data_IF_323469760075
#
_entry.id   IF_323469760075
#
_cell.length_a   1.000
_cell.length_b   1.000
_cell.length_c   1.000
_cell.angle_alpha   90.00
_cell.angle_beta   90.00
_cell.angle_gamma   90.00
#
_symmetry.space_group_name_H-M   'P 1'
#
loop_
_entity.id
_entity.type
_entity.pdbx_description
1 polymer ?
#
# COMPACT_ATOMS: atom_id res chain seq x y z
N UNK A 1 -53.12 -61.89 -33.52
CA UNK A 1 -51.46 -62.65 -32.75
C UNK A 1 -51.68 -61.56 -31.73
N UNK A 2 -51.48 -62.13 -30.49
CA UNK A 2 -50.88 -61.26 -29.21
C UNK A 2 -49.54 -60.54 -29.14
N UNK A 3 -49.46 -59.93 -28.51
CA UNK A 3 -48.24 -59.02 -28.03
C UNK A 3 -47.72 -60.02 -27.46
N UNK A 4 -46.56 -61.00 -27.15
CA UNK A 4 -45.77 -61.43 -25.78
C UNK A 4 -44.86 -60.00 -25.90
N UNK A 5 -45.00 -58.96 -25.08
CA UNK A 5 -44.49 -58.00 -24.27
C UNK A 5 -43.84 -58.79 -23.20
N UNK A 6 -42.97 -59.60 -23.68
CA UNK A 6 -41.67 -60.72 -22.46
C UNK A 6 -41.74 -59.33 -21.26
N UNK A 7 -41.74 -59.95 -20.22
CA UNK A 7 -41.33 -59.42 -18.96
C UNK A 7 -40.25 -59.18 -18.67
N UNK A 8 -38.91 -59.87 -19.52
CA UNK A 8 -37.67 -59.77 -19.65
C UNK A 8 -37.64 -58.39 -20.30
N UNK A 9 -37.92 -57.84 -20.99
CA UNK A 9 -37.97 -56.43 -22.30
C UNK A 9 -38.09 -55.45 -21.26
N UNK A 10 -39.63 -55.29 -20.13
CA UNK A 10 -39.16 -54.46 -19.40
C UNK A 10 -38.75 -54.17 -18.25
N UNK A 11 -37.81 -55.49 -17.71
CA UNK A 11 -36.83 -55.51 -16.58
C UNK A 11 -35.47 -54.79 -17.53
N UNK A 12 -35.16 -55.01 -18.49
CA UNK A 12 -33.64 -54.74 -19.39
C UNK A 12 -34.26 -53.26 -19.85
N UNK A 13 -35.07 -52.57 -19.82
CA UNK A 13 -35.56 -51.45 -20.50
C UNK A 13 -35.44 -50.56 -19.17
N UNK A 14 -36.27 -50.96 -18.05
CA UNK A 14 -36.58 -50.20 -17.00
C UNK A 14 -34.81 -50.10 -16.27
N UNK A 15 -34.08 -51.32 -16.31
CA UNK A 15 -32.42 -51.22 -15.95
C UNK A 15 -31.65 -49.63 -16.81
N UNK A 16 -32.05 -49.88 -18.00
CA UNK A 16 -31.26 -49.15 -18.58
C UNK A 16 -31.81 -47.93 -18.64
N UNK A 17 -33.26 -47.19 -18.44
CA UNK A 17 -33.47 -45.88 -18.35
C UNK A 17 -32.83 -45.69 -16.98
N UNK A 18 -33.17 -46.32 -15.50
CA UNK A 18 -32.78 -46.19 -13.93
C UNK A 18 -31.11 -45.68 -14.50
N UNK A 19 -30.09 -46.49 -15.62
CA UNK A 19 -28.73 -46.51 -15.80
C UNK A 19 -28.69 -45.20 -15.95
N UNK A 20 -29.24 -44.45 -17.22
CA UNK A 20 -29.60 -43.76 -17.89
C UNK A 20 -29.78 -42.26 -16.92
N UNK A 21 -30.54 -42.69 -16.14
CA UNK A 21 -31.35 -41.50 -15.26
C UNK A 21 -29.97 -41.29 -13.90
N UNK A 22 -29.45 -42.11 -13.60
CA UNK A 22 -28.52 -42.18 -12.72
C UNK A 22 -27.09 -41.30 -13.49
N UNK A 23 -26.89 -41.74 -14.33
CA UNK A 23 -26.27 -40.99 -14.94
C UNK A 23 -25.97 -39.64 -15.54
N UNK A 24 -26.99 -39.08 -15.84
CA UNK A 24 -27.40 -38.26 -15.83
C UNK A 24 -27.20 -37.02 -14.69
N UNK A 25 -27.78 -37.74 -13.93
CA UNK A 25 -27.74 -36.82 -12.11
C UNK A 25 -26.54 -37.03 -11.52
N UNK A 26 -25.50 -37.78 -11.79
CA UNK A 26 -24.15 -37.70 -11.88
C UNK A 26 -23.48 -36.52 -12.47
N UNK A 27 -23.89 -36.81 -13.98
CA UNK A 27 -22.94 -35.60 -14.43
C UNK A 27 -23.80 -33.90 -14.05
N UNK A 28 -25.15 -33.97 -13.89
CA UNK A 28 -25.66 -33.09 -13.62
C UNK A 28 -24.90 -32.54 -12.39
N UNK A 29 -24.96 -32.79 -11.20
CA UNK A 29 -23.72 -32.76 -9.71
C UNK A 29 -22.87 -32.58 -10.03
N UNK A 30 -21.35 -32.92 -10.62
CA UNK A 30 -20.74 -32.57 -11.16
C UNK A 30 -20.52 -31.06 -11.86
N UNK A 31 -21.41 -30.78 -13.24
CA UNK A 31 -21.35 -29.65 -14.04
C UNK A 31 -21.77 -28.05 -12.63
N UNK A 32 -22.47 -28.61 -11.39
CA UNK A 32 -23.12 -27.62 -10.47
C UNK A 32 -21.82 -27.69 -9.56
N UNK A 33 -21.01 -28.89 -9.10
CA UNK A 33 -19.71 -28.54 -8.05
C UNK A 33 -18.65 -27.67 -9.03
N UNK A 34 -18.45 -28.07 -10.25
CA UNK A 34 -17.46 -27.20 -10.84
C UNK A 34 -17.79 -26.11 -11.40
N UNK A 35 -19.38 -25.68 -11.27
CA UNK A 35 -19.32 -24.23 -11.40
C UNK A 35 -19.58 -23.28 -10.33
N UNK A 36 -19.91 -23.96 -9.17
CA UNK A 36 -19.89 -23.68 -7.65
C UNK A 36 -17.72 -23.33 -7.15
N UNK A 37 -17.02 -24.38 -7.75
CA UNK A 37 -15.41 -24.42 -7.61
C UNK A 37 -15.03 -23.03 -8.37
N UNK A 38 -15.42 -22.73 -9.45
CA UNK A 38 -15.27 -21.82 -10.21
C UNK A 38 -15.44 -20.45 -9.72
N UNK A 39 -16.62 -20.38 -9.47
CA UNK A 39 -17.28 -18.98 -8.81
C UNK A 39 -16.43 -19.07 -7.74
N UNK A 40 -15.93 -20.11 -6.71
CA UNK A 40 -15.37 -19.76 -5.34
C UNK A 40 -13.90 -19.09 -5.73
N UNK A 41 -13.13 -19.97 -6.72
CA UNK A 41 -11.86 -19.46 -7.01
C UNK A 41 -11.77 -18.61 -7.76
N UNK A 42 -13.27 -17.34 -8.55
CA UNK A 42 -13.13 -16.19 -9.40
C UNK A 42 -13.29 -15.36 -7.93
N UNK A 43 -13.85 -15.63 -6.95
CA UNK A 43 -14.00 -14.37 -5.90
C UNK A 43 -12.71 -14.60 -5.06
N UNK A 44 -11.91 -15.65 -5.09
CA UNK A 44 -10.72 -15.52 -4.51
C UNK A 44 -9.64 -14.85 -5.02
N UNK A 45 -9.78 -15.15 -6.63
CA UNK A 45 -8.52 -14.59 -7.20
C UNK A 45 -9.13 -12.62 -7.50
N UNK A 46 -10.64 -12.69 -6.99
CA UNK A 46 -10.94 -10.73 -6.59
C UNK A 46 -10.72 -10.17 -5.69
N UNK A 47 -10.59 -11.15 -4.70
CA UNK A 47 -10.48 -10.68 -3.28
C UNK A 47 -8.24 -10.60 -3.26
N UNK A 48 -7.68 -11.59 -4.01
CA UNK A 48 -6.48 -11.77 -3.88
C UNK A 48 -6.03 -10.35 -4.65
N UNK A 49 -7.05 -10.23 -6.29
CA UNK A 49 -6.27 -8.77 -7.00
C UNK A 49 -6.36 -7.54 -6.18
N UNK A 50 -7.72 -7.23 -5.21
CA UNK A 50 -8.03 -6.54 -4.43
C UNK A 50 -7.48 -6.09 -3.37
N UNK A 51 -6.59 -7.03 -2.64
CA UNK A 51 -5.43 -6.88 -1.47
C UNK A 51 -4.39 -6.21 -2.24
N UNK A 52 -3.80 -6.77 -3.00
CA UNK A 52 -2.70 -6.31 -4.15
C UNK A 52 -2.72 -4.99 -4.29
N UNK A 53 -3.94 -4.29 -5.02
CA UNK A 53 -4.28 -3.00 -5.50
C UNK A 53 -4.40 -2.18 -4.09
N UNK A 54 -4.50 -2.37 -2.87
CA UNK A 54 -4.78 -1.58 -1.76
C UNK A 54 -3.20 -1.44 -1.18
N UNK A 55 -2.82 -2.70 -0.99
CA UNK A 55 -1.70 -3.02 -1.17
C UNK A 55 -0.52 -1.89 -1.94
N UNK A 56 -0.66 -1.77 -2.63
CA UNK A 56 0.43 -0.69 -3.84
C UNK A 56 -0.12 0.09 -3.50
N UNK A 57 -1.52 0.57 -3.01
CA UNK A 57 -1.62 2.13 -2.52
C UNK A 57 -1.35 2.74 -1.38
N UNK A 58 -1.26 1.46 -0.57
CA UNK A 58 -1.01 2.18 0.86
C UNK A 58 0.45 2.26 0.67
N UNK A 59 1.53 1.70 0.07
CA UNK A 59 2.75 1.72 -0.15
C UNK A 59 3.15 2.80 -0.90
N UNK A 60 2.38 3.68 -2.05
CA UNK A 60 2.48 4.52 -3.20
C UNK A 60 2.59 5.52 -1.73
N UNK A 61 1.35 6.09 -1.18
CA UNK A 61 0.99 6.87 -0.39
C UNK A 61 2.22 6.61 0.72
N UNK A 62 2.46 5.83 1.66
CA UNK A 62 3.80 6.06 2.23
C UNK A 62 4.71 6.80 2.03
N UNK A 63 5.53 6.37 0.59
CA UNK A 63 6.36 6.72 -0.24
C UNK A 63 6.13 8.32 -0.20
N UNK A 64 5.25 8.60 -0.96
CA UNK A 64 4.65 10.19 -1.29
C UNK A 64 4.77 11.44 0.05
N UNK A 65 4.42 10.44 1.36
CA UNK A 65 4.19 11.26 2.99
C UNK A 65 6.07 10.87 3.14
N UNK A 66 6.61 10.41 2.79
CA UNK A 66 8.21 10.28 3.10
C UNK A 66 8.91 10.88 2.25
N UNK A 67 8.72 11.34 0.63
CA UNK A 67 9.27 12.51 0.12
C UNK A 67 9.15 13.78 0.56
N UNK A 68 7.71 14.02 0.81
CA UNK A 68 6.73 15.17 0.87
C UNK A 68 7.17 15.95 2.50
N UNK A 69 7.80 14.90 3.20
CA UNK A 69 8.13 15.19 4.46
C UNK A 69 10.19 15.46 4.48
N UNK A 70 10.42 15.06 3.18
CA UNK A 70 11.93 15.56 2.91
C UNK A 70 12.29 16.71 2.64
N UNK A 71 11.11 16.73 1.33
CA UNK A 71 10.71 18.12 0.69
C UNK A 71 10.44 19.56 1.26
N UNK A 72 9.83 18.73 2.82
CA UNK A 72 9.28 20.41 3.73
C UNK A 72 10.68 20.69 4.49
N UNK A 73 11.61 19.57 4.82
CA UNK A 73 12.84 19.27 5.66
C UNK A 73 14.02 20.83 4.68
N UNK A 74 13.95 20.14 3.23
CA UNK A 74 14.44 20.61 2.48
C UNK A 74 14.55 22.32 2.05
N UNK A 75 13.57 22.03 2.01
CA UNK A 75 12.96 23.94 2.06
C UNK A 75 13.31 24.44 2.88
N UNK A 76 12.97 24.18 4.25
CA UNK A 76 13.34 24.71 5.72
C UNK A 76 14.70 25.12 5.69
N UNK A 77 15.82 23.95 5.39
CA UNK A 77 17.32 24.37 5.35
C UNK A 77 17.47 25.07 4.80
N UNK A 78 16.83 25.27 3.40
CA UNK A 78 17.03 26.02 2.17
C UNK A 78 16.55 27.96 2.70
N UNK A 79 15.99 27.83 3.14
CA UNK A 79 15.53 29.26 3.68
C UNK A 79 16.52 29.44 4.60
N UNK A 80 16.62 28.88 6.05
CA UNK A 80 17.68 29.20 6.95
C UNK A 80 19.07 29.40 6.30
N UNK A 81 19.87 28.56 5.32
CA UNK A 81 20.82 28.91 5.03
C UNK A 81 20.64 30.48 4.12
N UNK A 82 19.70 30.37 3.19
CA UNK A 82 19.11 32.08 2.74
C UNK A 82 19.41 32.58 3.26
N UNK A 83 18.75 32.74 4.52
CA UNK A 83 18.68 33.91 5.67
C UNK A 83 20.14 34.15 6.34
N UNK A 84 20.91 32.86 6.65
CA UNK A 84 22.09 33.21 7.51
C UNK A 84 23.32 33.75 6.79
N UNK A 85 23.17 33.01 5.40
CA UNK A 85 23.92 34.15 4.39
C UNK A 85 23.63 35.06 4.26
N UNK A 86 22.32 35.91 3.97
CA UNK A 86 22.08 37.43 4.20
C UNK A 86 22.94 37.82 5.55
N UNK A 87 22.42 37.42 6.55
CA UNK A 87 23.26 38.07 7.53
C UNK A 87 24.62 38.23 7.97
N UNK A 88 25.05 36.72 7.15
CA UNK A 88 26.37 36.70 7.48
C UNK A 88 27.33 38.03 6.65
N UNK A 89 26.59 38.22 5.19
CA UNK A 89 26.93 39.30 3.99
C UNK A 89 26.74 40.71 4.55
N UNK A 90 25.68 40.61 5.76
CA UNK A 90 25.98 41.90 6.45
C UNK A 90 26.24 42.06 7.57
N UNK A 91 27.00 41.20 7.98
CA UNK A 91 27.55 41.44 9.19
C UNK A 91 28.32 42.68 9.70
N UNK A 92 28.32 43.39 10.57
CA UNK A 92 29.53 44.61 10.81
C UNK A 92 31.29 44.03 10.53
N UNK A 93 31.49 42.79 11.10
CA UNK A 93 32.78 42.13 11.25
C UNK A 93 32.79 40.76 11.51
N UNK A 94 33.89 40.11 11.54
CA UNK A 94 34.21 38.90 11.30
C UNK A 94 33.54 38.02 12.47
N UNK A 95 33.89 38.57 13.53
CA UNK A 95 33.15 38.01 14.81
C UNK A 95 31.71 38.35 14.90
N UNK A 96 30.83 38.88 14.08
CA UNK A 96 29.60 39.35 14.10
C UNK A 96 28.99 37.93 13.02
N UNK A 97 29.78 37.79 12.11
CA UNK A 97 29.88 37.12 11.04
C UNK A 97 29.51 35.76 11.22
N UNK A 98 30.39 34.93 12.64
CA UNK A 98 30.94 33.82 12.72
C UNK A 98 29.67 33.26 13.56
N UNK A 99 29.08 34.66 14.17
CA UNK A 99 28.39 34.34 15.87
C UNK A 99 26.45 34.39 14.73
N UNK A 100 26.94 34.77 14.29
CA UNK A 100 25.29 34.49 13.05
C UNK A 100 25.12 33.15 12.53
N UNK A 101 26.39 32.40 11.99
CA UNK A 101 26.62 31.66 11.45
C UNK A 101 26.09 30.32 12.23
N UNK A 102 27.00 30.50 13.32
CA UNK A 102 26.85 29.73 14.33
C UNK A 102 25.71 29.56 14.87
N UNK A 103 24.43 30.50 14.88
CA UNK A 103 23.37 30.96 15.78
C UNK A 103 22.82 29.66 14.54
N UNK A 104 22.66 30.06 13.44
CA UNK A 104 21.64 29.45 12.33
C UNK A 104 21.89 28.20 12.32
N UNK A 105 23.37 27.52 12.19
CA UNK A 105 23.43 25.85 12.36
C UNK A 105 22.98 25.25 13.48
N UNK A 106 22.87 25.90 14.66
CA UNK A 106 22.26 25.54 16.04
C UNK A 106 20.87 25.67 16.05
N UNK A 107 20.11 25.78 14.48
CA UNK A 107 18.54 26.16 14.35
C UNK A 107 18.37 24.81 13.66
N UNK A 108 19.68 24.11 13.06
CA UNK A 108 18.81 23.19 12.03
C UNK A 108 18.59 21.77 13.16
N UNK A 109 17.54 21.19 12.85
CA UNK A 109 17.09 20.43 13.28
C UNK A 109 17.65 19.10 14.22
N UNK A 110 19.06 18.79 13.03
CA UNK A 110 19.90 17.71 13.02
C UNK A 110 21.19 18.38 13.76
N UNK A 111 21.67 19.36 14.24
CA UNK A 111 22.75 19.66 14.87
C UNK A 111 22.38 19.90 16.62
N UNK A 112 22.30 18.05 17.30
CA UNK A 112 22.25 18.37 18.66
C UNK A 112 23.90 18.76 19.42
N UNK A 113 24.25 19.77 19.11
CA UNK A 113 25.46 19.88 19.69
C UNK A 113 25.41 20.71 20.52
N UNK A 114 26.15 19.89 21.86
CA UNK A 114 26.12 20.74 23.27
C UNK A 114 26.74 22.35 23.39
N UNK A 115 27.42 22.73 22.48
CA UNK A 115 27.28 23.81 21.77
C UNK A 115 26.28 25.06 21.42
N UNK A 116 25.42 23.95 21.01
CA UNK A 116 24.24 25.30 20.55
C UNK A 116 23.44 25.20 21.89
N UNK A 117 23.25 24.89 23.01
CA UNK A 117 22.50 25.20 24.14
C UNK A 117 22.72 26.54 24.41
N UNK A 118 23.57 27.54 24.30
CA UNK A 118 23.93 29.03 24.48
C UNK A 118 22.44 29.37 23.50
N UNK A 119 22.86 29.20 22.27
CA UNK A 119 22.00 30.10 21.23
C UNK A 119 20.92 29.68 20.84
N UNK A 120 20.42 28.78 21.71
CA UNK A 120 18.61 28.10 21.66
C UNK A 120 18.21 28.79 22.21
N UNK A 121 19.18 28.91 23.41
CA UNK A 121 18.36 29.98 24.54
C UNK A 121 18.13 31.17 24.52
N UNK A 122 18.92 32.22 23.51
CA UNK A 122 18.90 33.21 22.74
C UNK A 122 18.88 33.80 21.82
N UNK A 123 18.02 33.35 20.63
CA UNK A 123 18.19 33.65 19.21
C UNK A 123 18.02 35.09 18.52
N UNK A 124 18.24 36.00 19.30
CA UNK A 124 17.39 37.32 19.26
C UNK A 124 18.36 38.77 19.88
N UNK A 125 19.65 38.17 20.69
CA UNK A 125 20.08 39.99 21.07
C UNK A 125 21.02 40.30 19.88
N UNK A 126 20.70 40.86 19.13
CA UNK A 126 21.39 42.49 18.74
C UNK A 126 21.86 43.73 19.57
N UNK A 127 22.27 43.95 20.32
CA UNK A 127 22.54 45.24 21.15
C UNK A 127 23.41 45.92 20.14
#
# INVERSE_FOLDING_TARGET
MGAMIRLRDITTTGWLAFVCLALALILLTMCVADDRQKAADRARQAEAGKSLAEGRTAVARDASAIRDRADARDRSTASIVTQAEKEIRHAPDRNAAADAARRRVCQLSDYRDPQCAVFRADPGRVD
#
